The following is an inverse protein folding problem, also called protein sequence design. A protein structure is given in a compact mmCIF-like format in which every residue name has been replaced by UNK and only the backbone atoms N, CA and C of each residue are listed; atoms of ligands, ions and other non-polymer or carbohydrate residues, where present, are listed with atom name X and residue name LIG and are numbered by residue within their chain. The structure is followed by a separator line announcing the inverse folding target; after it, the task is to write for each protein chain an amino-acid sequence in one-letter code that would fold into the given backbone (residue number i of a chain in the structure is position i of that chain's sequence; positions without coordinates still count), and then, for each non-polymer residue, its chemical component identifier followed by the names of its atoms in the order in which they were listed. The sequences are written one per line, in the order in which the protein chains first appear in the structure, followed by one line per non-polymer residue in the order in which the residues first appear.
data_IF_756222593697
#
_entry.id   IF_756222593697
#
_cell.length_a   1.000
_cell.length_b   1.000
_cell.length_c   1.000
_cell.angle_alpha   90.00
_cell.angle_beta   90.00
_cell.angle_gamma   90.00
#
_symmetry.space_group_name_H-M   'P 1'
#
loop_
_entity.id
_entity.type
_entity.pdbx_description
1 polymer ?
#
# COMPACT_ATOMS: atom_id res chain seq x y z
N UNK A 1 -23.98 -8.56 -23.85
CA UNK A 1 -23.42 -9.06 -22.63
C UNK A 1 -21.76 -8.90 -22.22
N UNK A 2 -21.37 -7.94 -21.47
CA UNK A 2 -19.99 -7.56 -21.54
C UNK A 2 -19.62 -9.03 -20.61
N UNK A 3 -18.48 -9.55 -20.82
CA UNK A 3 -18.03 -10.65 -19.85
C UNK A 3 -17.86 -10.58 -18.32
N UNK A 4 -17.75 -11.02 -16.99
CA UNK A 4 -17.63 -10.55 -15.97
C UNK A 4 -16.82 -10.14 -15.55
N UNK A 5 -17.04 -9.00 -14.56
CA UNK A 5 -15.59 -8.14 -14.33
C UNK A 5 -14.27 -8.85 -13.84
N UNK A 6 -13.07 -9.03 -13.91
CA UNK A 6 -11.90 -9.77 -13.62
C UNK A 6 -11.39 -9.54 -12.56
N UNK A 7 -12.54 -10.12 -11.44
CA UNK A 7 -12.44 -10.31 -10.32
C UNK A 7 -10.79 -9.67 -9.56
N UNK A 8 -10.54 -10.91 -10.13
CA UNK A 8 -8.56 -10.76 -9.96
C UNK A 8 -7.96 -9.24 -10.29
N UNK A 9 -8.20 -9.07 -11.06
CA UNK A 9 -7.70 -7.43 -11.90
C UNK A 9 -8.65 -6.61 -10.43
N UNK A 10 -9.58 -6.48 -10.87
CA UNK A 10 -9.89 -5.26 -9.80
C UNK A 10 -9.92 -5.53 -8.19
N UNK A 11 -9.75 -6.67 -7.77
CA UNK A 11 -8.61 -6.79 -6.41
C UNK A 11 -7.14 -6.48 -6.62
N UNK A 12 -6.41 -6.47 -7.43
CA UNK A 12 -5.32 -6.18 -7.94
C UNK A 12 -4.98 -4.91 -7.78
N UNK A 13 -6.11 -4.03 -9.29
CA UNK A 13 -5.82 -2.76 -9.12
C UNK A 13 -5.94 -1.71 -7.90
N UNK A 14 -6.83 -2.34 -7.05
CA UNK A 14 -7.60 -1.89 -5.64
C UNK A 14 -6.33 -2.03 -4.46
N UNK A 15 -5.84 -2.86 -4.45
CA UNK A 15 -4.58 -3.34 -3.82
C UNK A 15 -3.16 -2.08 -4.08
N UNK A 16 -3.36 -2.22 -5.72
CA UNK A 16 -1.89 -1.03 -6.00
C UNK A 16 -2.33 0.14 -5.93
N UNK A 17 -3.67 0.65 -5.64
CA UNK A 17 -4.06 1.94 -5.43
C UNK A 17 -3.52 1.89 -4.26
N UNK A 18 -3.86 1.56 -3.37
CA UNK A 18 -3.89 1.56 -1.61
C UNK A 18 -2.49 1.22 -1.00
N UNK A 19 -1.38 0.86 -1.87
CA UNK A 19 -0.20 0.57 -1.89
C UNK A 19 0.51 2.24 -2.38
N UNK A 20 -0.17 2.76 -3.30
CA UNK A 20 0.29 3.88 -4.22
C UNK A 20 0.17 4.75 -3.06
N UNK A 21 -0.79 5.59 -2.45
CA UNK A 21 -1.72 5.86 -1.50
C UNK A 21 -0.70 5.93 -0.24
N UNK A 22 -0.32 4.54 0.26
CA UNK A 22 0.66 4.43 1.47
C UNK A 22 1.75 5.42 0.87
N UNK A 23 2.54 5.18 -0.62
CA UNK A 23 4.01 5.64 0.12
C UNK A 23 3.78 6.73 -0.95
N UNK A 24 2.62 7.65 -1.42
CA UNK A 24 2.65 9.09 -1.23
C UNK A 24 2.80 9.79 -0.09
N UNK A 25 1.49 9.16 0.70
CA UNK A 25 1.84 9.81 2.78
C UNK A 25 2.87 9.04 2.74
N UNK A 26 3.88 8.50 3.15
CA UNK A 26 5.31 8.23 3.48
C UNK A 26 5.69 9.08 3.20
N UNK A 27 6.13 9.91 1.98
CA UNK A 27 6.88 10.98 1.56
C UNK A 27 6.49 12.51 1.87
N UNK A 28 5.21 12.52 1.61
CA UNK A 28 5.04 13.76 2.94
C UNK A 28 5.50 13.44 3.90
N UNK A 29 5.04 12.59 4.69
CA UNK A 29 5.02 12.74 6.26
C UNK A 29 6.68 12.56 6.65
N UNK A 30 7.81 12.20 5.55
CA UNK A 30 9.39 12.51 5.48
C UNK A 30 9.05 14.28 5.64
N UNK A 31 8.70 14.26 4.03
CA UNK A 31 9.07 15.77 4.40
C UNK A 31 8.26 16.65 5.38
N UNK A 32 7.26 16.40 6.12
CA UNK A 32 6.73 16.95 7.50
C UNK A 32 7.24 16.71 8.21
N UNK A 33 7.98 15.82 8.78
CA UNK A 33 8.70 15.87 9.72
C UNK A 33 9.86 16.44 9.56
N UNK A 34 10.60 16.36 8.87
CA UNK A 34 11.78 17.22 8.65
C UNK A 34 11.99 18.34 8.98
N UNK A 35 10.43 19.52 8.21
CA UNK A 35 10.01 20.87 8.55
C UNK A 35 9.95 20.94 9.83
N UNK A 36 9.12 20.32 10.73
CA UNK A 36 9.11 19.96 12.18
C UNK A 36 10.54 19.59 12.74
N UNK A 37 11.08 19.23 12.29
CA UNK A 37 12.53 19.13 13.23
C UNK A 37 13.61 20.53 12.85
N UNK A 38 13.08 21.16 11.62
CA UNK A 38 13.81 22.03 11.90
C UNK A 38 13.18 23.12 12.84
N UNK A 39 12.00 23.04 13.12
CA UNK A 39 10.98 24.45 13.77
C UNK A 39 10.91 23.84 15.48
N UNK A 40 11.46 22.33 15.69
CA UNK A 40 12.07 21.66 17.17
C UNK A 40 13.01 22.35 17.29
N UNK A 41 14.38 22.22 16.43
CA UNK A 41 15.40 22.82 16.68
C UNK A 41 15.57 24.48 17.14
N UNK A 42 15.06 25.43 16.11
CA UNK A 42 15.01 26.40 16.33
C UNK A 42 13.97 27.20 17.76
N UNK A 43 13.59 26.09 17.83
CA UNK A 43 12.84 26.41 19.54
C UNK A 43 13.42 25.97 20.63
N UNK A 44 14.91 25.10 20.32
CA UNK A 44 15.51 24.35 21.48
C UNK A 44 14.29 23.41 21.89
N UNK A 45 13.79 22.57 21.30
CA UNK A 45 12.75 21.69 22.05
C UNK A 45 12.97 20.53 21.12
N UNK A 46 13.07 18.99 22.06
CA UNK A 46 12.95 17.64 20.98
C UNK A 46 11.96 17.49 19.90
N UNK A 47 12.49 16.64 19.61
CA UNK A 47 11.32 16.43 18.06
C UNK A 47 10.18 15.55 18.85
N UNK A 48 10.45 15.02 19.76
CA UNK A 48 9.32 13.92 20.22
C UNK A 48 8.32 15.32 21.09
N UNK A 49 8.93 16.39 21.78
CA UNK A 49 7.96 17.36 22.22
C UNK A 49 7.02 17.77 21.22
N UNK A 50 7.91 18.26 19.94
CA UNK A 50 7.32 18.57 18.87
C UNK A 50 6.37 18.18 17.99
N UNK A 51 6.46 16.68 17.73
CA UNK A 51 5.17 15.92 17.32
C UNK A 51 4.21 15.63 18.38
N UNK A 52 4.09 15.92 19.44
CA UNK A 52 3.18 15.89 20.67
C UNK A 52 2.32 17.44 20.23
N UNK A 53 2.88 18.57 20.17
CA UNK A 53 2.43 19.55 20.14
C UNK A 53 1.27 20.06 19.45
N UNK A 54 0.61 21.32 19.25
CA UNK A 54 -0.25 21.19 18.54
C UNK A 54 -0.26 22.26 17.69
N UNK A 55 0.96 22.28 17.17
CA UNK A 55 2.07 23.07 15.72
C UNK A 55 1.14 22.48 14.15
N UNK A 56 1.25 23.39 13.85
CA UNK A 56 0.41 22.50 12.15
C UNK A 56 1.24 21.39 11.62
N UNK A 57 2.50 21.25 11.42
CA UNK A 57 3.19 20.26 10.99
C UNK A 57 3.24 19.41 11.65
N UNK A 58 2.81 19.34 13.05
CA UNK A 58 3.08 17.81 14.09
C UNK A 58 1.07 17.44 13.80
N UNK A 59 0.28 18.09 13.88
CA UNK A 59 -0.72 17.81 12.99
C UNK A 59 -1.05 17.00 11.60
N UNK A 60 -0.51 17.62 10.87
CA UNK A 60 -0.21 17.22 9.67
C UNK A 60 0.42 15.55 9.45
N UNK A 61 1.74 15.77 10.20
CA UNK A 61 2.65 14.49 10.40
C UNK A 61 2.04 13.57 11.07
N UNK A 62 0.77 13.69 11.78
CA UNK A 62 0.22 12.43 12.40
C UNK A 62 -0.79 11.86 11.43
N UNK A 63 -1.49 13.07 10.53
CA UNK A 63 -2.47 12.50 9.53
C UNK A 63 -1.53 12.03 8.54
N UNK A 64 -0.52 12.59 7.59
CA UNK A 64 -0.27 11.30 6.94
C UNK A 64 -0.12 10.39 7.32
N UNK A 65 0.40 9.79 8.66
CA UNK A 65 1.21 9.02 9.72
C UNK A 65 0.09 7.80 9.53
N UNK A 66 -1.53 8.51 9.83
CA UNK A 66 -2.76 7.72 9.90
C UNK A 66 -2.87 7.48 9.10
N UNK A 67 -3.06 7.86 7.92
CA UNK A 67 -3.54 7.37 6.25
C UNK A 67 -2.85 6.45 5.48
N UNK A 68 -1.14 6.26 6.21
CA UNK A 68 -0.61 5.51 5.13
C UNK A 68 -0.52 4.39 6.00
N UNK A 69 -0.98 3.87 7.51
CA UNK A 69 -1.14 3.04 7.97
C UNK A 69 -2.48 2.66 7.60
N UNK A 70 -3.32 3.44 7.41
CA UNK A 70 -4.93 2.86 6.81
C UNK A 70 -4.74 2.32 5.62
N UNK A 71 -3.94 2.96 4.53
CA UNK A 71 -3.60 2.51 3.99
C UNK A 71 -3.37 0.98 3.25
N UNK A 72 -2.09 0.69 4.00
CA UNK A 72 -1.20 -0.25 4.69
C UNK A 72 -2.59 -1.47 4.17
N UNK A 73 -3.09 -0.98 5.52
CA UNK A 73 -4.13 -2.15 6.55
C UNK A 73 -5.43 -2.46 5.16
N UNK A 74 -5.63 -1.58 4.62
CA UNK A 74 -6.56 -1.81 3.45
C UNK A 74 -6.07 -2.45 2.17
N UNK A 75 -4.82 -2.43 1.91
CA UNK A 75 -4.23 -3.45 0.98
C UNK A 75 -4.34 -4.86 1.36
N UNK A 76 -3.58 -5.03 2.70
CA UNK A 76 -3.52 -6.23 3.14
C UNK A 76 -4.86 -6.95 3.58
N UNK A 77 -5.88 -6.35 3.43
CA UNK A 77 -7.29 -7.11 3.19
C UNK A 77 -7.04 -7.78 2.25
N UNK A 78 -6.99 -6.95 1.15
CA UNK A 78 -7.30 -7.38 -0.18
C UNK A 78 -6.51 -8.27 -0.80
N UNK A 79 -5.65 -8.82 0.04
CA UNK A 79 -4.37 -10.05 -0.37
C UNK A 79 -4.55 -11.37 -0.54
N UNK A 80 -5.63 -12.00 0.84
CA UNK A 80 -6.32 -12.73 0.67
C UNK A 80 -7.36 -13.36 -0.43
N UNK A 81 -8.12 -12.38 -0.36
CA UNK A 81 -9.38 -12.34 -1.39
C UNK A 81 -8.56 -12.34 -2.80
N UNK A 82 -7.11 -11.39 -3.33
CA UNK A 82 -6.67 -11.48 -4.49
C UNK A 82 -5.97 -13.33 -4.60
N UNK A 83 -5.52 -13.44 -3.41
CA UNK A 83 -4.51 -14.82 -3.83
C UNK A 83 -5.65 -15.88 -4.28
N UNK A 84 -7.20 -16.21 -3.33
CA UNK A 84 -8.13 -16.78 -3.43
C UNK A 84 -8.72 -16.47 -5.57
N UNK A 85 -8.99 -15.59 -6.03
CA UNK A 85 -9.32 -14.48 -6.98
C UNK A 85 -9.03 -15.27 -8.09
N UNK A 86 -9.41 -16.39 -8.82
CA UNK A 86 -9.09 -16.61 -10.34
C UNK A 86 -8.43 -15.58 -11.40
N UNK A 87 -7.75 -15.12 -11.97
CA UNK A 87 -7.17 -14.35 -13.06
C UNK A 87 -7.92 -15.07 -14.46
N UNK A 88 -8.96 -14.51 -15.24
CA UNK A 88 -9.21 -14.72 -15.82
C UNK A 88 -8.72 -14.30 -17.53
N UNK A 89 -7.89 -13.45 -17.50
CA UNK A 89 -6.57 -12.85 -18.64
C UNK A 89 -5.59 -12.79 -18.15
N UNK A 90 -4.30 -12.61 -19.24
CA UNK A 90 -3.00 -12.17 -18.80
C UNK A 90 -3.05 -10.97 -18.08
N UNK A 91 -3.85 -9.91 -18.50
CA UNK A 91 -3.65 -8.87 -17.73
C UNK A 91 -4.34 -8.83 -16.19
N UNK A 92 -4.89 -9.87 -15.14
CA UNK A 92 -5.35 -9.91 -13.80
C UNK A 92 -3.75 -10.37 -13.50
N UNK A 93 -3.22 -11.84 -14.56
CA UNK A 93 -2.18 -12.03 -14.25
C UNK A 93 -0.58 -11.09 -13.97
N UNK A 94 -0.78 -10.36 -15.12
CA UNK A 94 0.05 -9.19 -14.64
C UNK A 94 -0.42 -8.31 -13.48
N UNK A 95 -1.13 -7.78 -13.00
CA UNK A 95 -2.21 -7.04 -12.08
C UNK A 95 -1.48 -7.88 -10.76
N UNK A 96 -1.88 -9.17 -10.51
CA UNK A 96 -1.61 -9.94 -9.42
C UNK A 96 -0.29 -10.33 -9.11
N UNK A 97 0.58 -10.26 -10.20
CA UNK A 97 2.43 -10.53 -10.34
C UNK A 97 2.95 -9.20 -10.05
N UNK A 98 2.44 -7.88 -10.54
CA UNK A 98 2.84 -6.74 -9.81
C UNK A 98 2.84 -6.76 -8.46
N UNK A 99 1.20 -6.89 -7.95
CA UNK A 99 1.20 -7.34 -6.56
C UNK A 99 1.69 -8.06 -5.64
N UNK A 100 2.11 -9.31 -6.34
CA UNK A 100 3.48 -10.28 -5.21
C UNK A 100 4.68 -9.64 -5.44
N UNK A 101 5.01 -8.72 -6.43
CA UNK A 101 6.14 -8.23 -6.45
C UNK A 101 6.76 -7.04 -5.38
N UNK A 102 5.29 -6.67 -4.56
CA UNK A 102 5.38 -5.42 -3.77
C UNK A 102 5.96 -6.59 -2.52
N UNK A 103 5.94 -7.73 -2.26
CA UNK A 103 5.87 -8.41 -0.97
C UNK A 103 7.11 -9.25 -0.87
N UNK A 104 8.07 -9.49 -1.86
CA UNK A 104 8.97 -10.46 -2.61
C UNK A 104 9.34 -10.78 -0.76
N UNK A 105 9.80 -11.05 -0.10
CA UNK A 105 10.53 -11.23 1.23
C UNK A 105 9.53 -11.75 2.49
N UNK A 106 8.01 -11.99 1.87
CA UNK A 106 7.05 -12.07 3.22
C UNK A 106 6.12 -13.35 2.37
N UNK A 107 5.62 -14.08 3.39
CA UNK A 107 4.69 -15.24 2.65
C UNK A 107 3.73 -14.85 2.00
N UNK A 108 3.43 -14.24 2.24
CA UNK A 108 1.91 -13.51 1.25
C UNK A 108 2.63 -13.64 -0.38
N UNK A 109 3.68 -13.28 -0.55
CA UNK A 109 3.86 -13.00 -1.94
C UNK A 109 4.33 -14.31 -2.27
N UNK A 110 4.71 -15.57 -1.66
CA UNK A 110 4.28 -17.28 -1.87
C UNK A 110 3.14 -17.44 -2.04
N UNK A 111 1.86 -16.76 -1.53
CA UNK A 111 1.04 -17.22 -1.69
C UNK A 111 -0.02 -17.19 -2.80
N UNK A 112 0.35 -15.69 -3.27
CA UNK A 112 0.26 -14.82 -4.48
C UNK A 112 0.94 -15.68 -6.02
N UNK A 113 1.82 -15.95 -5.30
CA UNK A 113 3.16 -16.24 -6.61
C UNK A 113 2.50 -17.89 -7.13
N UNK A 114 1.70 -18.65 -5.89
CA UNK A 114 1.62 -20.18 -6.02
C UNK A 114 0.06 -20.01 -7.07
N UNK A 115 -0.65 -19.02 -6.20
CA UNK A 115 -2.00 -18.78 -7.21
C UNK A 115 -1.60 -18.56 -8.65
N UNK A 116 -0.82 -17.60 -8.89
CA UNK A 116 -0.16 -17.21 -10.11
C UNK A 116 0.04 -18.01 -11.31
N UNK A 117 0.77 -18.79 -10.61
CA UNK A 117 1.23 -19.86 -11.27
C UNK A 117 0.29 -20.91 -11.63
N UNK A 118 -0.73 -21.22 -11.11
CA UNK A 118 -2.03 -21.88 -10.92
C UNK A 118 -2.42 -21.50 -12.32
N UNK A 119 -2.90 -20.25 -11.90
CA UNK A 119 -3.70 -18.75 -12.86
C UNK A 119 -3.22 -19.08 -14.83
N UNK A 120 -1.63 -19.21 -14.50
CA UNK A 120 -1.07 -19.20 -15.71
C UNK A 120 -1.02 -20.42 -16.65
N UNK A 121 -1.27 -21.62 -16.29
CA UNK A 121 -0.87 -23.31 -16.54
C UNK A 121 -2.15 -22.93 -17.34
N UNK A 122 -3.17 -22.40 -16.92
CA UNK A 122 -4.71 -22.51 -17.70
C UNK A 122 -4.94 -21.71 -18.74
N UNK A 123 -4.10 -20.23 -18.77
CA UNK A 123 -4.06 -19.44 -20.06
C UNK A 123 -3.10 -19.94 -20.95
N UNK A 124 -2.30 -20.81 -20.83
CA UNK A 124 -2.03 -21.82 -22.26
C UNK A 124 -2.53 -23.24 -22.77
#
# INVERSE_FOLDING_TARGET
MTPPPDAALHLALRALAHHRAARHHDHHSRATEVALAHWARARAISLSRATRSQHPLAQELRQHLRTAVRARRQRDRLLPALAAARAASLHAARAKLCVARLFVDNTRAATLLASLARDLRRLR
#
